data_IF_072265948450
#
_entry.id   IF_072265948450
#
_cell.length_a   1.000
_cell.length_b   1.000
_cell.length_c   1.000
_cell.angle_alpha   90.00
_cell.angle_beta   90.00
_cell.angle_gamma   90.00
#
_symmetry.space_group_name_H-M   'P 1'
#
loop_
_entity.id
_entity.type
_entity.pdbx_description
1 polymer ?
#
# COMPACT_ATOMS: atom_id res chain seq x y z
N UNK A 1 2.47 -12.40 31.69
CA UNK A 1 2.24 -13.83 31.23
C UNK A 1 1.51 -13.34 29.90
N UNK A 2 1.96 -13.76 28.66
CA UNK A 2 1.10 -13.60 27.25
C UNK A 2 0.21 -14.73 27.50
N UNK A 3 -0.88 -14.14 27.68
CA UNK A 3 -2.32 -15.14 27.48
C UNK A 3 -2.38 -15.82 26.18
N UNK A 4 -2.75 -17.22 26.41
CA UNK A 4 -2.72 -18.29 25.24
C UNK A 4 -3.28 -17.82 24.09
N UNK A 5 -3.71 -17.63 23.09
CA UNK A 5 -4.22 -16.87 22.18
C UNK A 5 -5.75 -18.09 21.77
N UNK A 6 -6.42 -17.89 22.63
CA UNK A 6 -7.99 -18.48 21.98
C UNK A 6 -8.15 -18.11 20.36
N UNK A 7 -7.98 -19.09 19.70
CA UNK A 7 -9.04 -18.77 18.24
C UNK A 7 -10.27 -18.59 18.34
N UNK A 8 -10.82 -17.85 17.72
CA UNK A 8 -12.35 -17.91 17.63
C UNK A 8 -13.23 -19.41 16.98
N UNK A 9 -14.38 -19.54 17.63
CA UNK A 9 -14.64 -20.89 17.33
C UNK A 9 -14.83 -22.56 17.80
N UNK A 10 -15.11 -23.42 17.44
CA UNK A 10 -14.88 -24.95 17.59
C UNK A 10 -14.49 -25.39 17.00
N UNK A 11 -13.40 -25.98 16.89
CA UNK A 11 -13.28 -27.19 15.94
C UNK A 11 -13.77 -28.96 15.83
N UNK A 12 -14.48 -28.63 17.21
CA UNK A 12 -14.99 -29.74 16.94
C UNK A 12 -16.37 -30.33 17.32
N UNK A 13 -17.23 -29.12 16.96
CA UNK A 13 -18.51 -28.92 16.53
C UNK A 13 -19.01 -28.42 15.32
N UNK A 14 -19.86 -29.48 15.19
CA UNK A 14 -20.88 -29.61 13.89
C UNK A 14 -21.93 -28.46 13.63
N UNK A 15 -22.15 -27.38 14.49
CA UNK A 15 -23.22 -26.47 14.65
C UNK A 15 -22.97 -25.71 13.53
N UNK A 16 -24.02 -24.97 13.16
CA UNK A 16 -24.28 -23.92 12.26
C UNK A 16 -23.29 -22.55 12.68
N UNK A 17 -22.29 -21.83 12.51
CA UNK A 17 -21.57 -20.59 12.93
C UNK A 17 -20.31 -21.34 13.92
N UNK A 18 -20.11 -22.46 14.49
CA UNK A 18 -19.39 -22.75 15.41
C UNK A 18 -17.85 -22.49 14.43
N UNK A 19 -17.89 -21.81 13.48
CA UNK A 19 -16.28 -22.14 12.56
C UNK A 19 -15.38 -21.79 13.42
N UNK A 20 -14.36 -22.67 13.70
CA UNK A 20 -13.00 -22.07 14.09
C UNK A 20 -12.73 -21.25 13.53
N UNK A 21 -11.18 -20.12 14.13
CA UNK A 21 -10.49 -19.89 13.41
C UNK A 21 -9.22 -19.17 13.99
N UNK A 22 -7.80 -19.60 13.60
CA UNK A 22 -6.59 -19.37 14.92
C UNK A 22 -5.73 -17.91 14.03
N UNK A 23 -6.42 -16.45 14.43
CA UNK A 23 -5.50 -16.02 13.76
C UNK A 23 -4.19 -14.88 14.78
N UNK A 24 -4.04 -15.32 15.72
CA UNK A 24 -2.79 -15.36 16.50
C UNK A 24 -1.75 -15.12 15.08
N UNK A 25 -0.88 -13.69 15.43
CA UNK A 25 0.06 -13.28 14.82
C UNK A 25 0.24 -13.39 13.36
N UNK A 26 -1.29 -12.97 12.84
CA UNK A 26 -1.56 -12.77 11.75
C UNK A 26 -1.87 -11.17 11.17
N UNK A 27 -1.66 -10.45 10.50
CA UNK A 27 -2.45 -8.96 10.36
C UNK A 27 -3.60 -8.98 9.99
N UNK A 28 -4.35 -8.18 11.21
CA UNK A 28 -5.69 -8.17 10.92
C UNK A 28 -6.43 -6.94 9.87
N UNK A 29 -6.60 -7.33 8.94
CA UNK A 29 -7.18 -6.70 7.44
C UNK A 29 -8.61 -5.85 8.28
N UNK A 30 -8.76 -5.94 9.19
CA UNK A 30 -10.44 -5.40 9.29
C UNK A 30 -10.27 -4.10 10.16
N UNK A 31 -8.92 -4.33 10.82
CA UNK A 31 -8.58 -2.88 11.47
C UNK A 31 -8.30 -1.39 10.39
N UNK A 32 -8.38 -1.84 8.79
CA UNK A 32 -7.46 -1.00 8.18
C UNK A 32 -9.03 -0.27 7.14
N UNK A 33 -8.86 1.01 7.80
CA UNK A 33 -10.33 2.14 7.05
C UNK A 33 -10.31 1.36 5.77
N UNK A 34 -11.34 0.60 4.92
CA UNK A 34 -11.42 -0.33 3.51
C UNK A 34 -11.58 1.39 2.53
N UNK A 35 -12.24 2.37 2.85
CA UNK A 35 -12.36 3.32 2.01
C UNK A 35 -11.36 3.78 1.61
N UNK A 36 -9.94 4.16 2.03
CA UNK A 36 -8.56 4.41 1.52
C UNK A 36 -8.14 3.49 0.34
N UNK A 37 -8.50 2.27 0.73
CA UNK A 37 -7.95 1.34 -0.30
C UNK A 37 -8.56 1.48 -1.81
N UNK A 38 -10.24 2.06 -1.47
CA UNK A 38 -10.88 1.73 -2.19
C UNK A 38 -10.61 2.95 -3.24
N UNK A 39 -10.16 4.12 -2.96
CA UNK A 39 -9.74 5.52 -3.76
C UNK A 39 -7.91 4.91 -4.20
N UNK A 40 -6.92 4.28 -3.24
CA UNK A 40 -6.05 3.58 -3.91
C UNK A 40 -6.83 2.66 -4.94
N UNK A 41 -6.86 2.01 -5.07
CA UNK A 41 -7.43 1.04 -6.21
C UNK A 41 -8.45 1.83 -7.29
N UNK A 42 -8.81 2.60 -7.01
CA UNK A 42 -9.41 3.68 -8.08
C UNK A 42 -7.84 4.58 -8.65
N UNK A 43 -7.11 4.62 -8.40
CA UNK A 43 -5.33 5.18 -8.91
C UNK A 43 -5.25 4.13 -9.67
N UNK A 44 -4.81 2.81 -8.93
CA UNK A 44 -4.81 1.33 -9.52
C UNK A 44 -5.02 1.30 -11.03
N UNK A 45 -6.55 1.35 -11.32
CA UNK A 45 -7.29 1.46 -12.37
C UNK A 45 -6.75 2.22 -13.28
N UNK A 46 -6.88 3.53 -12.98
CA UNK A 46 -6.59 4.48 -13.98
C UNK A 46 -5.36 4.60 -14.63
N UNK A 47 -3.74 3.81 -13.42
CA UNK A 47 -2.79 3.39 -13.93
C UNK A 47 -2.51 2.41 -15.08
N UNK A 48 -3.51 1.57 -14.51
CA UNK A 48 -3.71 0.39 -15.31
C UNK A 48 -4.15 0.60 -17.41
N UNK A 49 -5.26 1.73 -17.23
CA UNK A 49 -5.28 2.49 -18.57
C UNK A 49 -4.53 2.63 -19.22
N UNK A 50 -3.47 3.76 -18.02
CA UNK A 50 -2.57 4.72 -19.02
C UNK A 50 -1.55 3.64 -19.05
N UNK A 51 -1.29 2.52 -18.39
CA UNK A 51 0.57 2.07 -18.44
C UNK A 51 -0.30 0.65 -18.54
N UNK A 52 -1.15 0.01 -18.91
CA UNK A 52 -1.14 -1.84 -18.84
C UNK A 52 -1.20 -2.34 -17.13
N UNK A 53 -2.24 -3.48 -16.72
CA UNK A 53 -1.85 -3.79 -15.91
C UNK A 53 -0.56 -4.30 -15.86
N UNK A 54 -0.50 -4.07 -14.41
CA UNK A 54 1.10 -4.87 -13.63
C UNK A 54 2.12 -4.44 -14.38
N UNK A 55 2.19 -3.25 -14.58
CA UNK A 55 3.31 -2.45 -15.42
C UNK A 55 3.99 -2.06 -14.46
N UNK A 56 4.33 -1.66 -13.02
CA UNK A 56 5.23 -1.10 -12.06
C UNK A 56 5.76 -2.64 -11.64
N UNK A 57 5.05 -3.81 -11.77
CA UNK A 57 6.04 -5.27 -11.49
C UNK A 57 6.98 -5.42 -12.07
N UNK A 58 7.26 -4.47 -12.72
CA UNK A 58 8.72 -4.45 -14.09
C UNK A 58 9.75 -3.70 -13.35
N UNK A 59 9.31 -2.83 -12.09
CA UNK A 59 10.54 -2.18 -11.14
C UNK A 59 10.82 -1.13 -12.17
N UNK A 60 11.72 -0.03 -11.21
CA UNK A 60 12.04 1.33 -11.37
C UNK A 60 12.76 1.66 -10.37
N UNK A 61 13.93 2.81 -10.82
CA UNK A 61 14.77 3.51 -10.05
C UNK A 61 13.51 4.23 -8.98
N UNK A 62 14.71 3.78 -7.35
CA UNK A 62 13.32 4.54 -6.32
C UNK A 62 13.28 5.50 -6.45
N UNK A 63 13.96 6.44 -6.55
CA UNK A 63 13.69 8.12 -7.39
C UNK A 63 12.54 8.30 -7.89
N UNK A 64 11.78 7.17 -8.83
CA UNK A 64 10.70 7.63 -9.82
C UNK A 64 9.67 7.71 -8.95
N UNK A 65 8.99 6.59 -8.14
CA UNK A 65 7.89 6.96 -7.19
C UNK A 65 7.61 7.47 -5.69
N UNK A 66 9.53 7.64 -5.53
CA UNK A 66 9.55 8.77 -4.47
C UNK A 66 9.21 10.50 -5.24
N UNK A 67 9.55 11.01 -6.28
CA UNK A 67 9.41 11.98 -6.76
C UNK A 67 8.09 12.26 -7.04
N UNK A 68 7.03 11.29 -7.49
CA UNK A 68 6.00 11.54 -7.57
C UNK A 68 5.21 11.12 -6.25
N UNK A 69 5.54 10.64 -5.54
CA UNK A 69 4.65 10.84 -4.30
C UNK A 69 4.96 12.35 -3.73
N UNK A 70 5.98 12.69 -3.85
CA UNK A 70 6.29 14.20 -3.06
C UNK A 70 5.44 15.49 -3.87
N UNK A 71 5.74 15.11 -5.39
CA UNK A 71 4.67 16.01 -6.14
C UNK A 71 2.93 15.99 -5.69
N UNK A 72 2.65 14.78 -5.52
CA UNK A 72 1.22 14.69 -4.74
C UNK A 72 1.24 15.53 -3.61
N UNK A 73 2.03 14.82 -2.36
CA UNK A 73 2.21 15.82 -1.28
C UNK A 73 2.45 17.12 -1.95
N UNK A 74 2.85 17.36 -2.04
CA UNK A 74 3.46 19.47 -2.05
C UNK A 74 1.95 20.09 -2.41
N UNK A 75 1.20 19.05 -3.62
CA UNK A 75 0.07 19.93 -3.89
C UNK A 75 -0.84 19.77 -3.17
N UNK A 76 -1.14 18.51 -2.47
CA UNK A 76 -2.00 18.47 -1.05
C UNK A 76 -1.84 19.51 -0.07
N UNK A 77 -0.38 19.49 -0.10
CA UNK A 77 -0.12 20.84 1.02
C UNK A 77 -0.07 22.00 0.43
N UNK A 78 -0.52 22.20 -1.03
CA UNK A 78 -0.64 23.51 -1.19
C UNK A 78 -2.62 24.21 -0.69
N UNK A 79 -3.00 22.69 -0.83
CA UNK A 79 -4.60 22.96 -0.95
C UNK A 79 -5.37 22.11 -2.10
N UNK A 80 -4.86 21.56 -2.73
CA UNK A 80 -4.72 20.17 -3.79
C UNK A 80 -5.54 19.34 -3.50
N UNK A 81 -6.77 19.22 -3.48
CA UNK A 81 -7.62 18.00 -3.04
C UNK A 81 -7.16 16.87 -3.85
N UNK A 82 -7.64 17.20 -5.46
CA UNK A 82 -7.89 16.29 -6.11
C UNK A 82 -6.22 16.72 -7.37
N UNK A 83 -5.69 15.48 -8.60
CA UNK A 83 -5.19 15.24 -9.27
C UNK A 83 -5.66 16.01 -10.37
N UNK A 84 -5.31 17.13 -11.01
CA UNK A 84 -6.14 17.61 -12.14
C UNK A 84 -5.96 16.53 -13.55
N UNK A 85 -4.37 15.77 -13.54
CA UNK A 85 -4.99 14.55 -15.01
C UNK A 85 -5.70 13.74 -14.78
N UNK A 86 -6.24 13.29 -13.29
CA UNK A 86 -7.25 11.76 -13.14
C UNK A 86 -8.50 12.33 -12.53
N UNK A 87 -8.70 13.66 -11.58
CA UNK A 87 -9.59 13.80 -10.81
C UNK A 87 -9.79 13.21 -9.42
N UNK A 88 -8.82 12.31 -9.32
CA UNK A 88 -8.45 11.39 -8.29
C UNK A 88 -7.49 12.42 -6.92
N UNK A 89 -8.07 11.56 -5.86
CA UNK A 89 -7.14 12.55 -4.41
C UNK A 89 -6.06 12.02 -4.77
N UNK A 90 -4.97 13.25 -4.51
CA UNK A 90 -3.45 12.96 -4.30
C UNK A 90 -3.32 12.46 -3.10
N UNK A 91 -3.95 12.40 -1.61
CA UNK A 91 -3.59 11.47 -1.11
C UNK A 91 -3.46 9.58 -1.30
N UNK A 92 -4.86 9.22 -2.39
CA UNK A 92 -4.54 7.89 -2.67
C UNK A 92 -3.63 8.27 -4.06
N UNK A 93 -2.78 9.02 -5.34
CA UNK A 93 -1.63 8.73 -5.52
C UNK A 93 -0.58 8.65 -4.81
N UNK A 94 -0.58 9.39 -3.58
CA UNK A 94 0.91 8.96 -2.81
C UNK A 94 0.70 7.71 -1.93
N UNK A 95 -0.51 7.28 -1.44
CA UNK A 95 -0.50 6.14 -0.78
C UNK A 95 -0.17 4.64 -1.93
N UNK A 96 -0.39 4.96 -3.27
CA UNK A 96 0.43 4.06 -4.35
C UNK A 96 1.36 3.97 -4.62
N UNK A 97 2.14 4.95 -4.47
CA UNK A 97 3.46 5.12 -4.85
C UNK A 97 4.44 4.75 -3.34
N UNK A 98 3.52 4.92 -2.21
CA UNK A 98 4.57 4.46 -1.04
C UNK A 98 4.17 3.35 -0.89
N UNK A 99 3.14 2.45 -1.37
CA UNK A 99 3.18 0.81 -1.50
C UNK A 99 4.47 0.34 -2.48
N UNK A 100 4.63 1.14 -3.49
CA UNK A 100 5.49 0.85 -4.55
C UNK A 100 6.92 0.50 -4.04
N UNK A 101 7.01 1.99 -3.12
CA UNK A 101 8.41 2.02 -2.60
C UNK A 101 8.73 1.48 -1.09
N UNK A 102 7.48 0.58 -0.55
CA UNK A 102 8.01 -0.48 0.33
C UNK A 102 7.73 -2.05 -0.05
N UNK A 103 7.94 -1.87 -0.73
CA UNK A 103 7.56 -3.53 -1.92
C UNK A 103 8.98 -3.54 -2.71
N UNK A 104 9.17 -2.41 -3.11
CA UNK A 104 10.81 -2.36 -3.53
C UNK A 104 11.88 -2.76 -2.88
N UNK A 105 11.28 -1.79 -1.41
CA UNK A 105 12.42 -2.02 0.23
C UNK A 105 12.63 -3.64 0.25
N UNK A 106 12.07 -4.15 -0.47
CA UNK A 106 11.76 -5.43 0.27
C UNK A 106 11.77 -6.55 -0.77
N UNK A 107 11.94 -6.30 -1.56
CA UNK A 107 11.88 -7.38 -3.11
C UNK A 107 12.44 -6.82 -4.21
N UNK A 108 12.96 -5.39 -4.17
CA UNK A 108 13.58 -5.04 -5.77
C UNK A 108 14.59 -4.30 -4.92
N UNK A 109 15.83 -4.14 -4.16
CA UNK A 109 16.88 -3.64 -3.97
C UNK A 109 17.81 -2.72 -4.72
N UNK A 110 18.12 -3.52 -5.83
CA UNK A 110 18.77 -3.21 -6.75
C UNK A 110 17.99 -1.86 -7.83
N UNK A 111 16.98 -1.43 -7.79
CA UNK A 111 16.25 -0.15 -7.86
C UNK A 111 16.51 0.67 -7.39
N UNK A 112 17.00 0.71 -6.26
CA UNK A 112 17.11 1.65 -4.72
C UNK A 112 19.04 2.42 -5.36
N UNK A 113 18.40 3.41 -6.07
CA UNK A 113 19.19 4.51 -6.59
C UNK A 113 19.29 6.01 -5.48
N UNK A 114 19.06 5.78 -4.33
CA UNK A 114 19.21 6.69 -3.52
C UNK A 114 20.70 7.69 -3.55
N UNK A 115 21.11 8.13 -3.55
CA UNK A 115 22.95 8.86 -3.17
C UNK A 115 23.64 7.89 -2.13
N UNK A 116 25.15 7.59 -2.27
CA UNK A 116 25.39 6.89 -1.60
C UNK A 116 25.63 7.75 -0.11
N UNK A 117 25.56 6.85 0.61
CA UNK A 117 25.65 7.29 2.24
C UNK A 117 26.77 8.03 2.54
N UNK A 118 27.76 7.94 1.82
CA UNK A 118 29.39 8.91 1.71
C UNK A 118 28.94 9.68 1.51
N UNK A 119 27.99 10.41 -0.02
CA UNK A 119 27.53 11.87 -0.30
C UNK A 119 26.77 12.42 0.91
N UNK A 120 26.26 11.91 1.96
CA UNK A 120 25.17 12.29 2.32
C UNK A 120 25.91 13.11 4.05
N UNK A 121 25.81 14.00 4.28
CA UNK A 121 26.26 14.56 5.72
C UNK A 121 26.09 14.11 6.56
#
# INVERSE_FOLDING_TARGET
MMAAAQGIGDVTSQAKGSGARFNYGKPDYSLIPLTTMADEARVWAYGKEKYAAWNWTKGMAWSIPFACLMRHMAAWQAGEECDAESGLPHLAHAMCNLRMLTLYATNYQEGDDRPAKELQP
#
